data_IF_165323072668
#
_entry.id   IF_165323072668
#
_cell.length_a   1.000
_cell.length_b   1.000
_cell.length_c   1.000
_cell.angle_alpha   90.00
_cell.angle_beta   90.00
_cell.angle_gamma   90.00
#
_symmetry.space_group_name_H-M   'P 1'
#
loop_
_entity.id
_entity.type
_entity.pdbx_description
1 polymer ?
#
# COMPACT_ATOMS: atom_id res chain seq x y z
N UNK A 1 -39.10 35.42 -37.79
CA UNK A 1 -39.57 36.49 -37.03
C UNK A 1 -40.46 37.26 -37.67
N UNK A 2 -41.50 37.67 -36.56
CA UNK A 2 -42.29 38.65 -36.76
C UNK A 2 -41.96 39.82 -35.52
N UNK A 3 -41.52 40.77 -35.63
CA UNK A 3 -41.90 41.95 -34.70
C UNK A 3 -43.44 42.02 -34.33
N UNK A 4 -43.84 41.79 -33.06
CA UNK A 4 -45.17 42.14 -32.73
C UNK A 4 -44.62 42.63 -31.44
N UNK A 5 -45.45 44.31 -31.56
CA UNK A 5 -45.86 44.91 -29.94
C UNK A 5 -46.99 44.96 -30.12
N UNK A 6 -47.26 43.90 -28.97
CA UNK A 6 -48.67 43.50 -28.14
C UNK A 6 -48.51 43.56 -26.80
N UNK A 7 -49.64 44.13 -26.23
CA UNK A 7 -49.69 44.10 -24.59
C UNK A 7 -50.29 42.60 -24.43
N UNK A 8 -50.03 42.16 -23.18
CA UNK A 8 -50.58 41.03 -22.61
C UNK A 8 -50.50 41.31 -21.15
N UNK A 9 -51.78 40.94 -20.85
CA UNK A 9 -52.55 41.48 -18.77
C UNK A 9 -51.90 41.18 -17.94
N UNK A 10 -51.03 39.99 -18.24
CA UNK A 10 -49.91 38.89 -17.21
C UNK A 10 -48.87 39.48 -17.33
N UNK A 11 -48.26 39.24 -18.83
CA UNK A 11 -46.62 39.11 -18.98
C UNK A 11 -46.04 40.83 -19.48
N UNK A 12 -46.78 41.90 -19.68
CA UNK A 12 -46.68 43.18 -20.27
C UNK A 12 -46.32 43.26 -21.60
N UNK A 13 -45.32 43.85 -22.15
CA UNK A 13 -45.25 44.70 -23.91
C UNK A 13 -44.27 42.82 -24.26
N UNK A 14 -44.93 42.54 -25.08
CA UNK A 14 -44.59 41.37 -26.02
C UNK A 14 -43.79 41.69 -26.89
N UNK A 15 -42.60 41.41 -27.22
CA UNK A 15 -41.96 42.21 -28.46
C UNK A 15 -41.19 41.18 -29.68
N UNK A 16 -40.79 39.94 -29.22
CA UNK A 16 -40.65 38.85 -30.49
C UNK A 16 -41.53 37.92 -30.02
N UNK A 17 -41.79 37.06 -30.63
CA UNK A 17 -42.74 35.90 -31.13
C UNK A 17 -41.60 34.47 -32.10
N UNK A 18 -41.46 33.90 -30.98
CA UNK A 18 -40.61 32.50 -31.55
C UNK A 18 -41.27 31.07 -31.73
N UNK A 19 -41.61 30.52 -32.74
CA UNK A 19 -42.18 29.10 -32.69
C UNK A 19 -43.88 29.05 -31.93
N UNK A 20 -44.24 30.10 -31.39
CA UNK A 20 -45.20 29.97 -30.72
C UNK A 20 -44.84 30.50 -29.14
N UNK A 21 -43.43 30.65 -28.86
CA UNK A 21 -43.12 31.83 -27.46
C UNK A 21 -42.78 32.87 -27.43
N UNK A 22 -43.69 33.63 -26.80
CA UNK A 22 -44.01 34.82 -26.42
C UNK A 22 -42.63 35.42 -25.51
N UNK A 23 -41.71 36.93 -25.88
CA UNK A 23 -41.03 37.16 -25.00
C UNK A 23 -41.07 38.70 -24.62
N UNK A 24 -41.41 38.61 -23.47
CA UNK A 24 -41.70 40.05 -23.07
C UNK A 24 -40.51 41.12 -22.24
N UNK A 25 -40.85 42.18 -22.58
CA UNK A 25 -39.97 43.09 -22.16
C UNK A 25 -40.46 43.86 -20.86
N UNK A 26 -39.65 42.90 -19.46
CA UNK A 26 -39.78 43.43 -18.51
C UNK A 26 -38.55 43.50 -17.82
N UNK A 27 -38.85 44.59 -16.76
CA UNK A 27 -36.90 44.49 -15.97
C UNK A 27 -36.42 43.48 -15.04
N UNK A 28 -35.68 43.24 -14.77
CA UNK A 28 -35.15 42.48 -14.06
C UNK A 28 -36.03 42.26 -12.62
N UNK A 29 -36.50 41.62 -11.68
CA UNK A 29 -36.69 41.65 -10.21
C UNK A 29 -35.54 42.53 -9.66
N UNK A 30 -36.16 43.37 -8.75
CA UNK A 30 -35.25 44.06 -7.81
C UNK A 30 -34.08 42.89 -6.76
N UNK A 31 -34.77 41.91 -6.67
CA UNK A 31 -34.02 41.19 -5.34
C UNK A 31 -33.46 40.22 -5.93
N UNK A 32 -33.21 40.09 -7.69
CA UNK A 32 -32.54 39.45 -8.27
C UNK A 32 -31.21 39.83 -8.41
N UNK A 33 -31.88 41.58 -8.97
CA UNK A 33 -30.87 42.80 -9.13
C UNK A 33 -29.64 42.46 -7.56
N UNK A 34 -30.73 42.53 -6.83
CA UNK A 34 -29.82 42.53 -5.01
C UNK A 34 -29.04 41.42 -5.47
N UNK A 35 -29.83 40.46 -5.03
CA UNK A 35 -28.49 39.15 -5.09
C UNK A 35 -26.99 38.80 -6.56
N UNK A 36 -27.41 39.45 -7.43
CA UNK A 36 -26.27 39.39 -8.30
C UNK A 36 -25.05 40.78 -8.06
N UNK A 37 -25.94 41.74 -7.28
CA UNK A 37 -24.28 42.89 -6.82
C UNK A 37 -24.21 42.82 -5.60
N UNK A 38 -24.63 41.78 -4.67
CA UNK A 38 -24.36 41.35 -3.54
C UNK A 38 -23.30 40.25 -3.77
N UNK A 39 -23.24 39.46 -4.75
CA UNK A 39 -22.43 38.30 -4.88
C UNK A 39 -21.15 39.07 -5.50
N UNK A 40 -20.89 40.21 -6.40
CA UNK A 40 -19.94 41.10 -7.23
C UNK A 40 -19.35 41.24 -5.81
N UNK A 41 -20.20 42.36 -4.97
CA UNK A 41 -19.20 43.14 -3.65
C UNK A 41 -18.99 41.88 -3.19
N UNK A 42 -18.84 40.90 -2.79
CA UNK A 42 -18.50 39.28 -2.02
C UNK A 42 -17.89 39.42 -2.20
N UNK A 43 -17.16 38.74 -4.15
CA UNK A 43 -16.08 37.99 -4.65
C UNK A 43 -14.67 39.45 -4.31
N UNK A 44 -15.70 40.41 -4.74
CA UNK A 44 -14.09 41.37 -4.37
C UNK A 44 -13.77 41.74 -3.21
N UNK A 45 -15.08 41.62 -2.08
CA UNK A 45 -14.22 41.67 -0.72
C UNK A 45 -13.71 40.50 -0.28
N UNK A 46 -13.34 39.37 -1.20
CA UNK A 46 -13.66 38.13 -0.95
C UNK A 46 -11.68 38.08 -1.04
N UNK A 47 -11.57 38.34 -2.49
CA UNK A 47 -10.14 38.35 -3.51
C UNK A 47 -9.28 39.07 -2.59
N UNK A 48 -10.46 40.62 -1.80
CA UNK A 48 -8.65 41.61 -1.52
C UNK A 48 -8.42 41.18 -0.18
N UNK A 49 -9.48 40.58 0.87
CA UNK A 49 -9.43 40.22 2.06
C UNK A 49 -8.78 38.95 2.16
N UNK A 50 -8.55 37.79 1.20
CA UNK A 50 -7.66 36.97 1.24
C UNK A 50 -6.62 37.30 0.75
N UNK A 51 -6.68 37.63 -0.64
CA UNK A 51 -4.99 37.81 -0.79
C UNK A 51 -4.60 39.04 -0.57
N UNK A 52 -4.95 39.95 -0.27
CA UNK A 52 -4.20 41.54 0.07
C UNK A 52 -3.94 41.57 1.24
N UNK A 53 -5.23 41.85 1.96
CA UNK A 53 -4.81 42.25 3.25
C UNK A 53 -4.66 41.15 4.16
N UNK A 54 -4.94 39.90 3.88
CA UNK A 54 -4.48 38.42 4.80
C UNK A 54 -5.30 38.45 6.00
N UNK A 55 -6.70 38.63 5.80
CA UNK A 55 -8.05 39.11 6.77
C UNK A 55 -8.70 37.67 7.59
N UNK A 56 -8.23 36.57 6.71
CA UNK A 56 -8.10 35.24 6.59
C UNK A 56 -6.79 33.98 6.97
N UNK A 57 -7.06 33.29 7.42
CA UNK A 57 -5.55 32.21 7.12
C UNK A 57 -5.60 31.44 5.93
N UNK A 58 -4.48 31.28 5.19
CA UNK A 58 -4.90 30.40 3.52
C UNK A 58 -5.03 29.03 4.22
N UNK A 59 -5.27 28.64 2.66
CA UNK A 59 -5.47 26.95 3.22
C UNK A 59 -4.38 26.29 3.69
N UNK A 60 -2.94 26.58 3.32
CA UNK A 60 -2.01 26.08 4.02
C UNK A 60 -1.91 26.40 5.41
N UNK A 61 -2.30 27.41 5.93
CA UNK A 61 -2.69 27.64 7.68
C UNK A 61 -3.82 26.58 7.87
N UNK A 62 -4.57 26.93 7.60
CA UNK A 62 -5.29 25.98 7.99
C UNK A 62 -5.21 24.40 8.03
N UNK A 63 -4.95 24.13 6.69
CA UNK A 63 -4.51 22.74 6.58
C UNK A 63 -3.10 22.24 7.71
N UNK A 64 -2.03 23.16 8.17
CA UNK A 64 -1.26 22.93 8.94
C UNK A 64 -1.72 23.24 10.36
N UNK A 65 -3.12 24.13 10.45
CA UNK A 65 -3.42 24.17 12.08
C UNK A 65 -4.38 22.69 12.38
N UNK A 66 -5.00 21.86 11.06
CA UNK A 66 -6.03 21.00 11.35
C UNK A 66 -4.57 19.86 11.65
N UNK A 67 -3.72 19.58 10.89
CA UNK A 67 -2.61 18.24 10.66
C UNK A 67 -2.35 18.47 12.38
N UNK A 68 -1.99 19.52 13.21
CA UNK A 68 -1.02 19.88 14.16
C UNK A 68 -1.66 19.38 15.27
N UNK A 69 -3.42 20.18 15.15
CA UNK A 69 -4.42 19.84 16.07
C UNK A 69 -4.91 17.69 16.04
N UNK A 70 -4.56 17.30 14.68
CA UNK A 70 -4.62 15.67 14.18
C UNK A 70 -3.40 14.99 15.07
N UNK A 71 -2.49 15.55 14.99
CA UNK A 71 -1.25 15.02 15.40
C UNK A 71 -0.71 14.88 16.97
N UNK A 72 -1.32 16.10 17.93
CA UNK A 72 -1.53 16.04 18.90
C UNK A 72 -3.03 15.60 19.26
N UNK A 73 -3.63 14.75 18.95
CA UNK A 73 -4.97 13.97 19.11
C UNK A 73 -4.12 12.46 18.80
N UNK A 74 -3.23 12.11 17.38
CA UNK A 74 -3.40 10.97 16.84
C UNK A 74 -2.16 11.30 16.71
N UNK A 75 -0.41 10.95 17.74
CA UNK A 75 0.81 11.32 17.52
C UNK A 75 1.11 10.23 16.80
N UNK A 76 2.26 10.49 15.87
CA UNK A 76 2.65 9.10 14.73
C UNK A 76 2.95 7.92 15.41
N UNK A 77 2.82 6.60 15.43
CA UNK A 77 3.25 5.33 15.82
C UNK A 77 5.06 5.41 15.76
N UNK A 78 5.54 5.59 16.90
CA UNK A 78 7.03 5.22 16.80
C UNK A 78 7.51 4.33 16.28
N UNK A 79 9.11 4.18 15.75
CA UNK A 79 9.47 2.53 15.75
C UNK A 79 9.51 1.83 16.83
N UNK A 80 9.47 2.37 17.76
CA UNK A 80 10.29 1.91 19.64
C UNK A 80 8.08 1.18 19.79
N UNK A 81 7.22 1.62 19.74
CA UNK A 81 5.95 1.34 19.70
C UNK A 81 5.73 0.01 18.66
N UNK A 82 6.00 -0.06 17.16
CA UNK A 82 6.40 -0.63 16.02
C UNK A 82 7.35 -1.83 16.83
N UNK A 83 8.30 -1.88 17.06
CA UNK A 83 9.17 -3.10 17.95
C UNK A 83 8.51 -3.94 19.34
N UNK A 84 7.60 -2.83 19.73
CA UNK A 84 6.79 -3.47 20.91
C UNK A 84 5.68 -4.38 20.89
N UNK A 85 5.21 -4.57 18.95
CA UNK A 85 3.95 -5.16 19.03
C UNK A 85 4.60 -6.68 18.90
N UNK A 86 5.78 -7.28 18.60
CA UNK A 86 6.70 -8.83 18.62
C UNK A 86 6.21 -9.25 20.01
N UNK A 87 5.25 -10.23 19.88
CA UNK A 87 5.23 -11.12 21.25
C UNK A 87 4.38 -10.38 22.04
N UNK A 88 3.45 -8.96 21.42
CA UNK A 88 2.49 -8.39 22.24
C UNK A 88 0.91 -9.60 21.80
N UNK A 89 1.04 -10.52 22.80
CA UNK A 89 -0.37 -11.47 22.91
C UNK A 89 -1.71 -11.22 23.00
N UNK A 90 -1.74 -9.45 23.76
CA UNK A 90 -2.86 -8.67 23.96
C UNK A 90 -3.50 -8.33 22.29
N UNK A 91 -2.21 -7.75 21.62
CA UNK A 91 -2.71 -6.58 20.89
C UNK A 91 -3.16 -7.85 19.13
N UNK A 92 -2.08 -8.86 19.46
CA UNK A 92 -2.32 -10.02 18.43
C UNK A 92 -3.84 -10.66 18.69
N UNK A 93 -4.50 -10.71 20.02
CA UNK A 93 -5.35 -11.29 20.07
C UNK A 93 -6.67 -10.29 19.55
N UNK A 94 -6.49 -9.02 20.06
CA UNK A 94 -6.90 -7.79 19.19
C UNK A 94 -7.38 -7.94 17.92
N UNK A 95 -5.84 -8.00 17.23
CA UNK A 95 -5.75 -8.04 15.68
C UNK A 95 -6.57 -8.88 14.90
N UNK A 96 -6.69 -9.97 15.56
CA UNK A 96 -7.45 -11.16 14.90
C UNK A 96 -8.39 -11.09 14.44
N UNK A 97 -9.61 -9.84 15.38
CA UNK A 97 -10.84 -9.63 14.41
C UNK A 97 -10.85 -8.41 13.48
N UNK A 98 -9.61 -7.48 13.21
CA UNK A 98 -9.44 -6.61 11.71
C UNK A 98 -8.73 -7.94 10.72
N UNK A 99 -8.19 -8.74 11.05
CA UNK A 99 -7.43 -9.39 10.03
C UNK A 99 -8.52 -10.63 9.59
N UNK A 100 -10.01 -10.69 10.09
CA UNK A 100 -10.68 -11.82 9.85
C UNK A 100 -11.72 -10.77 9.27
N UNK A 101 -11.81 -9.03 9.40
CA UNK A 101 -12.81 -8.56 9.10
C UNK A 101 -11.84 -7.86 7.41
N UNK A 102 -10.64 -7.58 7.31
CA UNK A 102 -9.83 -7.49 6.11
C UNK A 102 -9.19 -8.24 5.20
N UNK A 103 -8.30 -8.71 6.08
CA UNK A 103 -7.02 -9.82 5.50
C UNK A 103 -7.23 -11.39 4.93
N UNK A 104 -8.51 -11.82 5.69
CA UNK A 104 -8.53 -13.51 5.09
C UNK A 104 -8.74 -13.28 4.11
N UNK A 105 -9.46 -12.33 3.13
CA UNK A 105 -10.08 -12.84 1.78
C UNK A 105 -8.75 -12.76 0.59
N UNK A 106 -7.45 -12.06 1.13
CA UNK A 106 -6.50 -12.46 0.49
C UNK A 106 -4.98 -13.39 0.89
N UNK A 107 -5.19 -13.61 2.45
CA UNK A 107 -3.92 -14.51 3.31
C UNK A 107 -4.91 -15.52 3.90
N UNK A 108 -6.29 -15.62 3.72
CA UNK A 108 -7.00 -16.44 4.18
C UNK A 108 -6.67 -16.57 6.02
N UNK A 109 -7.14 -17.66 6.44
CA UNK A 109 -8.00 -17.49 7.69
C UNK A 109 -6.88 -17.56 8.56
N UNK A 110 -5.68 -18.72 7.88
CA UNK A 110 -4.69 -18.83 9.28
C UNK A 110 -3.53 -18.12 8.68
N UNK A 111 -3.38 -17.66 7.56
CA UNK A 111 -2.59 -16.41 7.03
C UNK A 111 -1.45 -17.24 5.92
N UNK A 112 -2.55 -18.53 5.61
CA UNK A 112 -1.70 -19.47 4.34
C UNK A 112 -1.75 -18.82 3.03
N UNK A 113 -2.23 -18.23 2.98
CA UNK A 113 -1.94 -17.28 1.47
C UNK A 113 -2.53 -17.54 0.34
N UNK A 114 -3.03 -16.67 -0.23
CA UNK A 114 -4.10 -16.86 -1.89
C UNK A 114 -3.70 -16.08 -2.89
N UNK A 115 -4.46 -14.72 -3.05
CA UNK A 115 -4.22 -13.90 -3.95
C UNK A 115 -2.94 -13.33 -3.17
N UNK A 116 -3.11 -13.20 -2.02
CA UNK A 116 -1.89 -12.38 -1.20
C UNK A 116 -0.57 -13.35 -0.75
N UNK A 117 0.13 -13.34 -0.27
CA UNK A 117 1.31 -14.07 0.04
C UNK A 117 0.86 -15.17 1.35
N UNK A 118 1.61 -15.99 1.70
CA UNK A 118 1.62 -16.83 3.04
C UNK A 118 2.30 -16.17 4.01
N UNK A 119 1.46 -15.72 4.89
CA UNK A 119 1.94 -14.74 6.03
C UNK A 119 2.93 -15.41 7.21
N UNK A 120 2.60 -16.86 7.37
CA UNK A 120 3.17 -17.77 8.52
C UNK A 120 4.43 -18.25 8.20
N UNK A 121 5.02 -18.37 6.68
CA UNK A 121 6.31 -18.94 6.61
C UNK A 121 7.55 -18.17 7.15
N UNK A 122 8.47 -17.99 6.67
CA UNK A 122 9.94 -17.58 6.95
C UNK A 122 10.19 -16.36 5.78
N UNK A 123 9.39 -16.44 4.67
CA UNK A 123 9.59 -15.59 3.29
C UNK A 123 9.53 -14.57 3.10
N UNK A 124 9.88 -13.24 2.91
CA UNK A 124 9.14 -12.02 2.96
C UNK A 124 9.19 -10.93 1.35
N UNK A 125 7.97 -10.89 1.19
CA UNK A 125 8.47 -9.64 -0.08
C UNK A 125 9.09 -8.47 -0.01
N UNK A 126 8.18 -7.45 1.09
CA UNK A 126 8.16 -6.58 1.85
C UNK A 126 9.49 -6.53 2.84
N UNK A 127 10.33 -6.88 2.98
CA UNK A 127 10.98 -7.78 4.55
C UNK A 127 9.80 -8.01 5.95
N UNK A 128 10.52 -8.81 6.69
CA UNK A 128 9.74 -9.40 7.74
C UNK A 128 9.74 -8.66 9.23
N UNK A 129 10.88 -7.99 9.17
CA UNK A 129 10.30 -7.26 10.70
C UNK A 129 9.06 -6.53 11.10
N UNK A 130 8.96 -6.04 12.35
CA UNK A 130 7.74 -5.34 12.75
C UNK A 130 7.59 -3.99 12.04
N UNK A 131 8.69 -3.48 12.26
CA UNK A 131 8.64 -1.81 11.40
C UNK A 131 8.14 -2.16 9.59
N UNK A 132 8.64 -3.34 8.58
CA UNK A 132 8.15 -3.39 7.59
C UNK A 132 6.63 -4.28 7.20
N UNK A 133 6.20 -4.99 7.95
CA UNK A 133 4.79 -5.80 7.93
C UNK A 133 4.04 -4.10 8.71
N UNK A 134 4.53 -3.64 9.35
CA UNK A 134 3.47 -2.66 9.74
C UNK A 134 3.38 -1.30 9.01
N UNK A 135 4.25 -0.87 7.94
CA UNK A 135 4.09 0.15 7.19
C UNK A 135 3.74 -1.08 5.63
N UNK A 136 3.94 -2.26 5.22
CA UNK A 136 2.99 -3.03 4.56
C UNK A 136 1.91 -2.79 4.42
N UNK A 137 0.97 -2.80 5.88
CA UNK A 137 -0.05 -2.75 6.37
C UNK A 137 -0.79 -1.58 6.54
N UNK A 138 0.08 -0.59 6.62
CA UNK A 138 -0.39 1.05 7.13
C UNK A 138 -0.27 1.59 5.71
N UNK A 139 0.58 1.92 4.59
CA UNK A 139 0.67 2.24 3.30
C UNK A 139 0.06 1.64 2.57
N UNK A 140 -0.14 -0.06 2.19
CA UNK A 140 -0.38 -0.49 1.66
C UNK A 140 0.68 -0.75 0.58
N UNK A 141 0.16 -1.62 -0.80
CA UNK A 141 0.79 -1.88 -1.97
C UNK A 141 0.25 -1.85 -3.10
N UNK A 142 -0.25 -0.73 -2.85
CA UNK A 142 -0.80 -0.77 -4.52
C UNK A 142 -1.02 -1.32 -6.08
N UNK A 143 0.51 -1.30 -6.56
CA UNK A 143 0.98 -1.98 -7.33
C UNK A 143 0.83 -3.32 -7.26
N UNK A 144 0.94 -3.70 -6.03
CA UNK A 144 0.76 -5.78 -5.88
C UNK A 144 -0.81 -5.79 -5.31
N UNK A 145 -1.98 -5.01 -5.34
CA UNK A 145 -3.67 -5.15 -5.13
C UNK A 145 -3.22 -5.39 -3.82
N UNK A 146 -2.47 -4.92 -2.54
CA UNK A 146 -2.68 -4.31 -1.14
C UNK A 146 -3.36 -3.19 -1.27
N UNK A 147 -4.60 -2.89 -0.58
CA UNK A 147 -4.99 -1.66 0.19
C UNK A 147 -4.16 -1.24 1.04
N UNK A 148 -3.97 0.14 1.14
CA UNK A 148 -3.97 1.10 2.35
C UNK A 148 -4.83 0.58 3.35
N UNK A 149 -4.67 0.29 4.71
CA UNK A 149 -5.18 0.35 5.57
C UNK A 149 -5.44 1.38 6.87
N UNK A 150 -4.38 1.88 7.00
CA UNK A 150 -4.23 3.03 7.86
C UNK A 150 -6.30 4.03 7.86
N UNK A 151 -6.15 4.62 6.74
CA UNK A 151 -7.63 5.21 6.92
C UNK A 151 -8.94 4.16 7.00
N UNK A 152 -8.60 2.91 7.06
CA UNK A 152 -9.28 2.27 7.62
C UNK A 152 -9.94 1.80 8.54
N UNK A 153 -8.34 1.17 9.11
CA UNK A 153 -8.07 0.42 10.56
C UNK A 153 -8.11 1.43 12.09
N UNK A 154 -7.37 2.53 11.24
CA UNK A 154 -6.66 3.81 12.44
C UNK A 154 -5.70 3.14 12.77
N UNK A 155 -4.72 4.01 12.99
CA UNK A 155 -3.16 4.21 13.99
C UNK A 155 -3.09 2.31 14.66
N UNK A 156 -4.03 2.40 15.45
CA UNK A 156 -4.15 1.84 16.63
C UNK A 156 -4.27 -0.19 15.81
N UNK A 157 -5.06 -0.10 14.87
CA UNK A 157 -6.09 -0.92 14.62
C UNK A 157 -4.66 -1.77 13.29
N UNK A 158 -4.45 -1.16 12.82
CA UNK A 158 -3.13 -1.48 12.16
C UNK A 158 -1.72 -1.89 13.31
N UNK A 159 -1.73 -1.54 13.95
CA UNK A 159 -1.13 -1.99 15.72
C UNK A 159 -1.29 -3.49 15.47
N UNK A 160 -2.45 -3.54 15.59
CA UNK A 160 -2.81 -4.92 16.21
C UNK A 160 -3.50 -5.83 15.48
N UNK A 161 -2.93 -5.84 14.18
CA UNK A 161 -3.60 -6.83 12.77
C UNK A 161 -1.93 -6.54 12.68
N UNK A 162 -0.96 -6.09 12.77
CA UNK A 162 0.60 -6.39 12.41
C UNK A 162 1.19 -7.55 13.89
N UNK A 163 0.56 -6.45 15.27
CA UNK A 163 0.93 -7.76 16.26
C UNK A 163 0.51 -9.15 15.47
N UNK A 164 -0.80 -9.23 15.21
CA UNK A 164 -1.12 -10.40 14.82
C UNK A 164 -0.82 -11.04 13.92
N UNK A 165 -0.08 -10.76 12.38
CA UNK A 165 0.88 -10.84 11.46
C UNK A 165 2.05 -11.70 12.12
N UNK A 166 2.82 -10.81 12.89
CA UNK A 166 3.99 -11.23 14.07
C UNK A 166 3.74 -12.40 14.68
N UNK A 167 2.41 -12.74 15.16
CA UNK A 167 2.16 -14.20 16.32
C UNK A 167 2.23 -15.68 15.32
N UNK A 168 1.57 -15.34 14.32
CA UNK A 168 1.34 -16.09 13.34
C UNK A 168 2.67 -16.31 12.37
N UNK A 169 3.95 -15.31 11.86
CA UNK A 169 5.08 -15.57 11.25
C UNK A 169 5.92 -16.84 11.49
N UNK A 170 6.34 -17.34 10.82
CA UNK A 170 7.22 -18.65 11.24
C UNK A 170 6.55 -19.88 11.60
N UNK A 171 4.87 -19.98 12.14
CA UNK A 171 3.86 -21.05 11.85
C UNK A 171 4.01 -21.99 10.79
N UNK A 172 4.52 -21.56 9.85
CA UNK A 172 4.54 -22.63 8.87
C UNK A 172 3.43 -23.39 8.48
N UNK A 173 1.69 -22.86 8.25
CA UNK A 173 0.98 -23.10 7.59
C UNK A 173 1.29 -23.86 5.79
N UNK A 174 0.70 -24.78 6.09
CA UNK A 174 0.49 -25.38 5.14
C UNK A 174 -0.22 -24.60 3.68
N UNK A 175 0.24 -23.96 2.71
CA UNK A 175 -0.61 -22.75 1.75
C UNK A 175 0.27 -22.59 1.12
N UNK A 176 -0.09 -21.48 0.15
CA UNK A 176 0.68 -20.76 -0.85
C UNK A 176 2.29 -20.95 -0.69
N UNK A 177 3.08 -21.29 -1.60
CA UNK A 177 4.32 -21.18 -1.43
C UNK A 177 4.78 -20.12 -1.70
N UNK A 178 6.01 -20.23 -0.87
CA UNK A 178 6.63 -19.13 -0.37
C UNK A 178 7.53 -18.01 -1.26
N UNK A 179 7.37 -16.65 -0.92
CA UNK A 179 7.19 -15.62 -1.88
C UNK A 179 8.71 -14.78 -0.95
N UNK A 180 9.01 -14.39 -2.28
CA UNK A 180 10.19 -13.36 -1.45
C UNK A 180 11.74 -13.90 -1.04
N UNK A 181 11.92 -13.42 -0.05
CA UNK A 181 13.32 -13.44 0.35
C UNK A 181 13.13 -14.16 1.72
N UNK A 182 13.91 -14.84 2.30
CA UNK A 182 14.44 -15.39 3.81
C UNK A 182 14.59 -14.46 4.50
N UNK A 183 13.27 -13.88 5.36
CA UNK A 183 13.82 -13.27 6.50
C UNK A 183 14.59 -13.69 7.48
N UNK A 184 15.98 -13.40 8.04
CA UNK A 184 16.70 -13.60 8.97
C UNK A 184 16.48 -12.27 9.84
N UNK A 185 16.06 -12.42 11.15
CA UNK A 185 15.91 -11.69 12.36
C UNK A 185 17.33 -11.50 12.56
N UNK A 186 17.50 -9.82 12.79
CA UNK A 186 18.81 -9.32 12.73
C UNK A 186 19.16 -9.12 13.87
N UNK A 187 18.01 -9.19 15.10
CA UNK A 187 18.40 -9.17 16.41
C UNK A 187 18.35 -10.48 17.20
N UNK A 188 17.99 -11.78 16.21
CA UNK A 188 17.84 -12.95 17.03
C UNK A 188 19.24 -13.63 17.49
N UNK A 189 19.31 -14.40 18.14
CA UNK A 189 20.60 -14.73 18.82
C UNK A 189 21.30 -15.19 17.12
N UNK A 190 22.76 -14.90 16.93
CA UNK A 190 23.37 -15.96 15.85
C UNK A 190 23.20 -17.37 16.39
N UNK A 191 22.69 -18.37 16.13
CA UNK A 191 22.30 -19.52 16.71
C UNK A 191 23.87 -20.75 15.70
N UNK A 192 24.35 -20.50 16.85
CA UNK A 192 25.56 -21.61 16.06
C UNK A 192 25.04 -22.77 14.71
N UNK A 193 25.42 -23.33 13.51
CA UNK A 193 25.25 -24.20 12.78
C UNK A 193 24.51 -25.01 13.52
N UNK A 194 23.74 -25.85 13.08
CA UNK A 194 23.05 -27.38 13.85
C UNK A 194 24.58 -28.35 13.62
N UNK A 195 24.63 -28.44 14.70
CA UNK A 195 26.07 -29.08 14.87
C UNK A 195 25.79 -30.69 13.96
N UNK A 196 26.10 -30.90 12.70
CA UNK A 196 26.28 -31.98 12.13
C UNK A 196 26.52 -32.84 12.76
N UNK A 197 25.46 -34.15 12.82
CA UNK A 197 25.26 -35.84 13.39
C UNK A 197 26.77 -36.31 13.12
N UNK A 198 27.56 -36.47 14.36
CA UNK A 198 28.88 -36.83 13.82
C UNK A 198 29.09 -38.16 13.47
N UNK A 199 28.68 -38.40 11.85
CA UNK A 199 29.07 -39.31 11.10
C UNK A 199 30.37 -40.58 12.38
N UNK A 200 29.81 -41.34 12.74
CA UNK A 200 30.30 -42.64 13.77
C UNK A 200 31.15 -43.32 11.88
N UNK A 201 32.71 -42.69 11.91
CA UNK A 201 33.07 -43.13 10.93
C UNK A 201 33.13 -45.28 11.28
N UNK A 202 32.82 -45.77 9.68
CA UNK A 202 32.68 -47.19 10.12
C UNK A 202 34.35 -47.80 10.14
N UNK A 203 34.28 -49.05 10.65
CA UNK A 203 35.35 -49.29 10.91
C UNK A 203 36.38 -49.47 9.29
N UNK A 204 37.68 -49.39 8.94
CA UNK A 204 38.01 -49.25 7.81
C UNK A 204 38.02 -50.77 7.04
N UNK A 205 37.63 -50.88 6.43
CA UNK A 205 38.28 -52.58 6.02
C UNK A 205 39.73 -53.04 5.52
N UNK A 206 40.10 -54.18 6.89
CA UNK A 206 41.63 -54.86 6.72
C UNK A 206 41.50 -55.40 5.43
N UNK A 207 42.45 -54.39 4.73
CA UNK A 207 43.00 -54.97 3.58
C UNK A 207 44.06 -56.21 3.23
N UNK A 208 43.14 -56.84 2.86
CA UNK A 208 44.26 -58.50 3.06
C UNK A 208 44.79 -58.14 1.64
N UNK A 209 46.59 -58.82 1.69
CA UNK A 209 47.89 -58.96 1.13
C UNK A 209 47.18 -60.15 0.08
N UNK A 210 46.66 -60.12 -0.93
CA UNK A 210 47.08 -60.95 -2.07
C UNK A 210 46.13 -60.24 -3.34
N UNK A 211 47.03 -59.40 -4.55
CA UNK A 211 47.17 -60.46 -5.64
C UNK A 211 47.56 -58.88 -6.72
N UNK A 212 48.90 -59.45 -7.28
CA UNK A 212 49.25 -59.03 -8.47
C UNK A 212 48.61 -59.29 -9.74
N UNK A 213 48.39 -58.76 -10.68
CA UNK A 213 48.40 -58.94 -12.07
C UNK A 213 47.36 -58.04 -12.85
N UNK A 214 48.35 -57.24 -13.41
CA UNK A 214 47.31 -57.09 -15.37
C UNK A 214 46.94 -55.46 -15.41
N UNK A 215 46.99 -55.01 -16.58
CA UNK A 215 46.54 -54.34 -17.54
C UNK A 215 46.38 -52.59 -16.82
N UNK A 216 47.61 -51.89 -17.51
CA UNK A 216 47.59 -51.50 -18.44
C UNK A 216 46.72 -49.98 -18.80
N UNK A 217 47.66 -49.15 -18.96
CA UNK A 217 47.72 -47.77 -19.62
C UNK A 217 47.09 -47.02 -20.73
N UNK A 218 45.81 -45.76 -19.91
CA UNK A 218 45.56 -45.15 -21.10
C UNK A 218 45.18 -43.69 -20.72
N UNK A 219 46.19 -42.81 -21.58
CA UNK A 219 46.31 -41.51 -21.19
C UNK A 219 45.02 -40.50 -21.57
N UNK A 220 44.99 -38.92 -20.71
CA UNK A 220 44.18 -38.17 -20.81
C UNK A 220 44.38 -37.16 -22.16
N UNK A 221 42.83 -36.12 -21.92
CA UNK A 221 42.43 -35.54 -22.78
C UNK A 221 41.33 -34.00 -22.43
N UNK A 222 42.55 -33.83 -22.33
CA UNK A 222 41.40 -32.47 -21.54
C UNK A 222 41.42 -31.40 -22.52
N UNK A 223 40.40 -30.86 -22.71
CA UNK A 223 40.03 -29.49 -23.54
C UNK A 223 39.25 -28.17 -22.76
N UNK A 224 40.46 -27.59 -22.81
CA UNK A 224 40.29 -25.71 -22.69
C UNK A 224 39.26 -25.35 -23.10
N UNK A 225 38.96 -23.94 -22.30
CA UNK A 225 38.10 -23.40 -22.86
C UNK A 225 37.86 -22.26 -23.98
N UNK A 226 37.01 -21.71 -24.56
CA UNK A 226 36.57 -20.33 -25.27
C UNK A 226 35.29 -19.92 -25.47
N UNK A 227 34.44 -19.14 -24.77
CA UNK A 227 33.56 -18.01 -25.25
C UNK A 227 34.32 -17.33 -26.24
N UNK A 228 33.61 -16.56 -27.13
CA UNK A 228 33.00 -14.91 -26.69
C UNK A 228 31.38 -14.94 -27.28
N UNK A 229 30.78 -14.31 -26.52
CA UNK A 229 29.26 -12.93 -26.95
C UNK A 229 29.80 -12.17 -27.64
N UNK A 230 28.91 -11.62 -28.42
CA UNK A 230 27.64 -10.82 -28.12
C UNK A 230 26.29 -11.09 -29.13
N UNK A 231 25.41 -10.53 -28.53
CA UNK A 231 24.51 -9.33 -29.15
C UNK A 231 24.00 -9.22 -30.25
N UNK A 232 22.31 -9.22 -30.41
CA UNK A 232 21.75 -7.79 -30.96
C UNK A 232 20.06 -8.22 -30.83
N UNK A 233 19.87 -7.61 -30.58
CA UNK A 233 18.25 -7.18 -30.86
C UNK A 233 17.20 -7.44 -32.01
N UNK A 234 16.29 -8.28 -32.36
CA UNK A 234 15.24 -7.94 -33.23
C UNK A 234 14.17 -7.58 -33.14
N UNK A 235 13.61 -6.49 -33.53
CA UNK A 235 12.29 -5.85 -33.57
C UNK A 235 11.11 -6.69 -34.91
N UNK A 236 10.40 -6.43 -35.12
CA UNK A 236 9.17 -6.81 -36.15
C UNK A 236 8.49 -7.61 -35.67
N UNK A 237 7.15 -7.62 -35.75
CA UNK A 237 5.81 -6.55 -36.59
C UNK A 237 4.55 -6.07 -35.45
#
# INVERSE_FOLDING_TARGET
MSEVHRKDEIQGDIIHVYDGIEEADNDLPFWWLLTFYLAVVFAVVYYFGLHEYGLFPTIDEEYHAAVAAHLEQFPPVTPEEIAALEGNEEMATAGRAHYDAVCVVCHKTEGEGDIGPNLTDSYWIHGGSPENIYHTVADGVLDKGMPNWLAALGPQGVKEVTAFVLSIRNTNVEGKEAQGELWADPSAPVDDPPEQPEIQEAPEPALDEAAEEGAETVEAGATDEAEPEPGAAESEE
#
